data_IF_635937690219
#
_entry.id   IF_635937690219
#
_cell.length_a   1.000
_cell.length_b   1.000
_cell.length_c   1.000
_cell.angle_alpha   90.00
_cell.angle_beta   90.00
_cell.angle_gamma   90.00
#
_symmetry.space_group_name_H-M   'P 1'
#
loop_
_entity.id
_entity.type
_entity.pdbx_description
1 polymer ?
#
# COMPACT_ATOMS: atom_id res chain seq x y z
N UNK A 1 -8.07 -0.28 -16.04
CA UNK A 1 -8.33 0.02 -15.17
C UNK A 1 -7.69 -0.31 -14.27
N UNK A 2 -6.62 0.09 -13.95
CA UNK A 2 -6.12 -0.29 -12.89
C UNK A 2 -6.86 -0.33 -11.00
N UNK A 3 -7.28 -1.32 -10.46
CA UNK A 3 -7.92 -1.34 -9.43
C UNK A 3 -7.06 -0.46 -8.10
N UNK A 4 -7.39 0.51 -7.26
CA UNK A 4 -6.61 0.96 -6.48
C UNK A 4 -7.18 0.86 -5.29
N UNK A 5 -6.38 0.04 -4.08
CA UNK A 5 -6.39 -0.28 -3.36
C UNK A 5 -5.36 0.86 -2.45
N UNK A 6 -6.35 1.18 -0.86
CA UNK A 6 -5.66 1.82 0.36
C UNK A 6 -5.77 0.96 1.67
N UNK A 7 -4.52 0.97 1.99
CA UNK A 7 -4.21 -0.24 3.35
C UNK A 7 -4.08 1.19 4.39
N UNK A 8 -4.77 2.07 5.27
CA UNK A 8 -4.66 2.74 6.49
C UNK A 8 -3.69 1.47 7.55
N UNK A 9 -2.88 2.10 8.09
CA UNK A 9 -1.96 1.57 8.93
C UNK A 9 -1.58 0.75 8.42
N UNK A 10 -0.72 0.64 7.42
CA UNK A 10 -0.04 -0.65 6.98
C UNK A 10 1.37 -1.20 7.47
N UNK A 11 2.18 -0.49 8.52
CA UNK A 11 2.77 -1.06 9.09
C UNK A 11 3.83 -1.58 8.56
N UNK A 12 4.24 -3.22 9.29
CA UNK A 12 5.12 -3.97 8.26
C UNK A 12 4.63 -4.62 7.00
N UNK A 13 3.21 -4.41 6.29
CA UNK A 13 2.67 -4.93 5.30
C UNK A 13 2.00 -6.00 5.75
N UNK A 14 1.59 -6.79 6.93
CA UNK A 14 0.90 -8.28 6.73
C UNK A 14 -0.18 -8.35 5.68
N UNK A 15 -1.14 -7.57 5.32
CA UNK A 15 -2.03 -7.98 4.68
C UNK A 15 -1.21 -7.66 2.97
N UNK A 16 -0.23 -7.55 2.42
CA UNK A 16 -0.29 -7.59 1.02
C UNK A 16 -0.26 -8.75 0.62
N UNK A 17 -0.03 -9.80 1.47
CA UNK A 17 0.06 -11.10 -0.05
C UNK A 17 -2.12 -11.76 0.35
N UNK A 18 -2.55 -11.04 -0.09
CA UNK A 18 -3.90 -10.81 -0.40
C UNK A 18 -4.35 -10.61 -1.45
N UNK A 19 -3.15 -8.97 -2.02
CA UNK A 19 -3.29 -8.35 -2.96
C UNK A 19 -2.16 -8.48 -4.20
N UNK A 20 -1.76 -9.86 -3.72
CA UNK A 20 -0.80 -10.82 -4.54
C UNK A 20 -1.15 -11.60 -5.98
N UNK A 21 -0.21 -11.70 -7.00
CA UNK A 21 -0.78 -11.86 -8.30
C UNK A 21 -2.03 -11.45 -9.36
N UNK A 22 -2.65 -10.25 -8.78
CA UNK A 22 -3.23 -9.11 -9.70
C UNK A 22 -2.59 -8.07 -9.99
N UNK A 23 -2.44 -8.17 -11.77
CA UNK A 23 -1.42 -7.70 -12.29
C UNK A 23 -1.47 -6.26 -12.57
N UNK A 24 -2.79 -6.08 -12.07
CA UNK A 24 -3.94 -4.93 -12.13
C UNK A 24 -4.50 -4.13 -11.05
N UNK A 25 -3.59 -4.65 -10.05
CA UNK A 25 -3.87 -4.11 -8.41
C UNK A 25 -2.54 -2.81 -8.12
N UNK A 26 -3.59 -1.89 -7.86
CA UNK A 26 -2.24 -0.53 -7.07
C UNK A 26 -2.54 -0.39 -5.84
N UNK A 27 -1.80 -0.71 -4.77
CA UNK A 27 -1.63 -0.47 -3.86
C UNK A 27 -1.05 0.37 -2.99
N UNK A 28 -1.68 1.51 -1.93
CA UNK A 28 -1.35 2.53 -1.29
C UNK A 28 -1.24 2.30 0.20
N UNK A 29 -0.22 2.39 0.94
CA UNK A 29 -0.22 1.61 2.51
C UNK A 29 0.16 3.05 2.75
N UNK A 30 -0.46 3.37 4.25
CA UNK A 30 -0.14 4.52 4.76
C UNK A 30 0.01 4.58 5.92
N UNK A 31 1.03 5.15 6.89
CA UNK A 31 1.16 4.85 7.99
C UNK A 31 2.43 6.31 8.36
N UNK A 32 2.19 6.42 9.44
CA UNK A 32 2.85 7.93 10.20
C UNK A 32 3.69 7.44 10.43
N UNK A 33 4.78 6.27 10.31
CA UNK A 33 6.00 6.28 10.95
C UNK A 33 6.68 5.66 9.96
N UNK A 34 7.44 6.67 9.51
CA UNK A 34 8.50 6.37 8.09
C UNK A 34 9.47 5.09 8.68
N UNK A 35 9.53 4.64 9.37
CA UNK A 35 10.56 3.34 9.92
C UNK A 35 9.81 2.28 9.19
N UNK A 36 8.80 2.13 8.76
CA UNK A 36 7.53 1.01 8.26
C UNK A 36 7.84 0.66 6.83
N UNK A 37 8.43 1.67 6.27
CA UNK A 37 8.41 2.11 4.62
C UNK A 37 9.50 0.85 4.39
N UNK A 38 9.78 0.40 4.78
CA UNK A 38 11.09 -0.91 4.57
C UNK A 38 10.70 -1.94 4.84
N UNK A 39 10.02 -2.32 6.10
CA UNK A 39 9.17 -3.47 5.99
C UNK A 39 8.16 -3.90 5.25
N UNK A 40 7.53 -2.52 5.12
CA UNK A 40 6.26 -2.61 3.84
C UNK A 40 6.71 -2.87 2.42
N UNK A 41 7.81 -2.60 2.12
CA UNK A 41 8.32 -3.07 0.71
C UNK A 41 8.94 -3.99 0.78
N UNK A 42 9.78 -4.95 1.90
CA UNK A 42 9.93 -6.13 2.03
C UNK A 42 8.79 -7.14 1.95
N UNK A 43 7.98 -6.48 2.53
CA UNK A 43 6.44 -7.56 2.62
C UNK A 43 5.91 -7.47 1.37
N UNK A 44 5.94 -6.51 0.11
CA UNK A 44 5.43 -6.31 -1.10
C UNK A 44 6.23 -7.25 -1.75
N UNK A 45 7.50 -7.35 -1.60
CA UNK A 45 8.72 -8.39 -2.31
C UNK A 45 8.32 -9.71 -1.86
N UNK A 46 8.27 -9.76 -0.45
CA UNK A 46 8.00 -11.31 0.02
C UNK A 46 6.90 -12.21 -0.56
N UNK A 47 5.33 -10.93 -0.55
CA UNK A 47 4.28 -11.07 -1.03
C UNK A 47 4.19 -11.11 -2.86
N UNK A 48 5.37 -11.25 -3.52
CA UNK A 48 5.44 -11.08 -4.89
C UNK A 48 4.28 -9.81 -5.82
N UNK A 49 4.19 -8.87 -4.76
CA UNK A 49 3.64 -7.84 -5.31
C UNK A 49 4.87 -6.80 -5.81
N UNK A 50 4.67 -6.53 -7.10
CA UNK A 50 5.88 -5.32 -8.40
C UNK A 50 5.74 -4.09 -7.33
N UNK A 51 6.55 -3.99 -6.95
CA UNK A 51 7.39 -2.94 -6.47
C UNK A 51 6.46 -1.57 -7.07
N UNK A 52 6.73 -1.50 -7.92
CA UNK A 52 5.75 -0.72 -9.19
C UNK A 52 4.07 -0.43 -9.21
N UNK A 53 3.80 -1.89 -8.48
CA UNK A 53 2.32 -1.67 -8.11
C UNK A 53 2.02 -1.25 -6.65
N UNK A 54 3.15 -0.97 -5.99
CA UNK A 54 3.22 -0.52 -4.56
C UNK A 54 3.51 1.04 -4.40
N UNK A 55 2.85 1.51 -3.74
CA UNK A 55 3.62 3.44 -2.80
C UNK A 55 2.96 3.45 -1.35
N UNK A 56 4.28 3.92 -0.72
CA UNK A 56 4.09 4.02 0.24
C UNK A 56 3.55 5.69 0.97
N UNK A 57 2.74 5.79 1.08
CA UNK A 57 2.37 7.47 2.04
C UNK A 57 2.60 7.36 3.26
N UNK A 58 3.74 8.31 3.97
CA UNK A 58 3.67 8.93 4.78
C UNK A 58 3.52 9.75 5.68
N UNK A 59 2.01 8.97 6.07
CA UNK A 59 0.60 10.01 6.11
C UNK A 59 0.13 9.95 7.50
N UNK A 60 -0.34 10.91 8.45
CA UNK A 60 -1.47 10.17 9.44
C UNK A 60 -2.85 9.87 8.27
N UNK A 61 -3.92 9.39 8.54
CA UNK A 61 -4.61 8.67 8.04
C UNK A 61 -6.14 10.34 7.70
N UNK A 62 -6.00 11.14 8.13
CA UNK A 62 -6.23 12.18 7.74
C UNK A 62 -5.84 13.18 7.28
N UNK A 63 -4.98 13.16 6.54
CA UNK A 63 -3.98 13.72 5.78
C UNK A 63 -3.79 13.35 4.05
N UNK A 64 -4.71 12.22 3.59
CA UNK A 64 -4.64 11.40 2.68
C UNK A 64 -4.50 12.19 1.39
N UNK A 65 -3.22 12.10 0.64
CA UNK A 65 -3.62 12.71 -0.58
C UNK A 65 -4.16 11.87 -1.60
N UNK A 66 -5.40 11.58 -1.28
CA UNK A 66 -6.01 11.17 -2.13
C UNK A 66 -7.43 11.40 -2.62
N UNK A 67 -8.34 11.21 -3.61
CA UNK A 67 -9.37 12.46 -3.52
C UNK A 67 -11.01 11.35 -3.10
N UNK A 68 -11.55 12.29 -2.21
CA UNK A 68 -12.82 11.58 -1.94
C UNK A 68 -13.65 10.45 -3.24
N UNK A 69 -13.96 9.34 -2.44
CA UNK A 69 -14.78 7.95 -3.40
C UNK A 69 -13.90 7.75 -4.46
N UNK A 70 -12.21 7.86 -3.93
CA UNK A 70 -11.32 7.67 -5.25
C UNK A 70 -10.62 6.51 -4.92
N UNK A 71 -11.10 5.30 -4.69
CA UNK A 71 -10.35 4.02 -3.92
C UNK A 71 -11.94 3.13 -3.93
N UNK A 72 -11.73 1.93 -4.49
CA UNK A 72 -12.87 0.83 -4.43
C UNK A 72 -12.65 -0.09 -3.13
#
# INVERSE_FOLDING_TARGET
KANKVLEIGIGTGPNLHYYAGDADIQVFGVDPNRKMEKYARDAAEAARLPLKNFTFIPAVAESLPLSDASVD
#
